data_IF_686012647749
#
_entry.id   IF_686012647749
#
_cell.length_a   1.000
_cell.length_b   1.000
_cell.length_c   1.000
_cell.angle_alpha   90.00
_cell.angle_beta   90.00
_cell.angle_gamma   90.00
#
_symmetry.space_group_name_H-M   'P 1'
#
loop_
_entity.id
_entity.type
_entity.pdbx_description
1 polymer ?
#
# COMPACT_ATOMS: atom_id res chain seq x y z
N UNK A 1 -5.63 -1.23 -8.08
CA UNK A 1 -6.08 -1.41 -6.88
C UNK A 1 -7.69 -1.12 -7.49
N UNK A 2 -8.37 -1.64 -8.52
CA UNK A 2 -9.93 -0.76 -8.95
C UNK A 2 -10.73 -2.07 -8.83
N UNK A 3 -11.91 -1.51 -8.63
CA UNK A 3 -13.32 -2.37 -9.22
C UNK A 3 -14.16 -1.71 -10.54
N UNK A 4 -14.99 -2.23 -10.46
CA UNK A 4 -15.79 -2.00 -11.49
C UNK A 4 -17.37 -1.64 -10.61
N UNK A 5 -18.13 -0.70 -10.85
CA UNK A 5 -18.77 0.10 -10.56
C UNK A 5 -20.44 -0.39 -11.29
N UNK A 6 -21.79 -0.88 -10.40
CA UNK A 6 -22.69 -0.92 -11.52
C UNK A 6 -23.21 -0.72 -12.79
N UNK A 7 -22.38 0.01 -13.14
CA UNK A 7 -22.22 0.74 -14.71
C UNK A 7 -21.07 -0.46 -15.73
N UNK A 8 -20.09 -0.61 -15.35
CA UNK A 8 -19.05 -1.62 -15.66
C UNK A 8 -18.39 -0.80 -15.63
N UNK A 9 -17.84 0.22 -15.37
CA UNK A 9 -17.16 1.47 -15.67
C UNK A 9 -16.15 1.09 -14.35
N UNK A 10 -14.45 1.50 -14.65
CA UNK A 10 -13.41 1.12 -13.77
C UNK A 10 -13.40 2.68 -12.34
N UNK A 11 -13.48 1.83 -11.45
CA UNK A 11 -13.02 2.92 -9.94
C UNK A 11 -12.48 2.30 -9.14
N UNK A 12 -11.66 3.19 -8.40
CA UNK A 12 -10.97 3.02 -7.21
C UNK A 12 -12.08 2.42 -5.93
N UNK A 13 -11.97 1.39 -4.88
CA UNK A 13 -12.10 1.12 -3.97
C UNK A 13 -12.26 2.39 -3.53
N UNK A 14 -13.80 1.93 -2.42
CA UNK A 14 -13.93 3.14 -0.88
C UNK A 14 -13.24 2.66 0.16
N UNK A 15 -13.24 3.36 1.40
CA UNK A 15 -13.49 2.37 2.63
C UNK A 15 -14.30 2.08 2.84
N UNK A 16 -15.44 1.72 2.65
CA UNK A 16 -16.14 0.49 2.91
C UNK A 16 -16.51 -0.48 2.72
N UNK A 17 -16.03 -0.81 1.27
CA UNK A 17 -15.87 -1.84 0.92
C UNK A 17 -14.43 -2.44 0.24
N UNK A 18 -13.46 -1.99 1.41
CA UNK A 18 -12.08 -2.43 1.15
C UNK A 18 -11.83 -2.86 2.31
N UNK A 19 -10.85 -4.08 1.97
CA UNK A 19 -10.60 -5.43 3.20
C UNK A 19 -9.92 -4.00 4.36
N UNK A 20 -9.86 -4.69 5.44
CA UNK A 20 -8.79 -3.96 6.47
C UNK A 20 -7.15 -3.98 6.26
N UNK A 21 -6.68 -4.33 5.26
CA UNK A 21 -5.59 -4.75 4.99
C UNK A 21 -4.97 -4.82 3.17
N UNK A 22 -4.26 -4.41 2.73
CA UNK A 22 -3.85 -4.70 1.59
C UNK A 22 -2.40 -4.95 1.49
N UNK A 23 -1.92 -6.48 1.51
CA UNK A 23 -0.60 -6.87 1.24
C UNK A 23 -0.07 -7.27 -0.26
N UNK A 24 0.79 -6.40 -0.43
CA UNK A 24 1.46 -6.49 -1.80
C UNK A 24 2.84 -7.19 -1.66
N UNK A 25 3.11 -7.73 -2.38
CA UNK A 25 4.29 -8.88 -2.12
C UNK A 25 5.29 -8.59 -3.23
N UNK A 26 6.00 -8.25 -3.36
CA UNK A 26 7.50 -8.38 -4.14
C UNK A 26 8.52 -9.22 -4.02
N UNK A 27 8.55 -9.44 -5.39
CA UNK A 27 9.54 -10.05 -6.11
C UNK A 27 10.59 -9.69 -6.79
N UNK A 28 11.67 -9.57 -5.96
CA UNK A 28 12.72 -8.50 -7.46
C UNK A 28 14.20 -9.22 -7.39
N UNK A 29 14.50 -10.31 -8.72
CA UNK A 29 15.57 -11.49 -8.26
C UNK A 29 15.57 -11.88 -6.46
N UNK A 30 17.20 -11.87 -6.15
CA UNK A 30 17.10 -12.09 -4.91
C UNK A 30 16.61 -11.42 -3.50
N UNK A 31 15.83 -10.07 -3.88
CA UNK A 31 15.24 -9.52 -2.64
C UNK A 31 13.54 -9.63 -2.99
N UNK A 32 13.20 -10.07 -1.88
CA UNK A 32 11.71 -10.23 -1.56
C UNK A 32 11.34 -9.64 -0.23
N UNK A 33 9.96 -9.01 -0.41
CA UNK A 33 9.45 -8.02 0.50
C UNK A 33 7.84 -8.21 0.15
N UNK A 34 7.65 -7.79 1.47
CA UNK A 34 5.72 -7.41 1.51
C UNK A 34 5.23 -6.22 1.86
N UNK A 35 4.77 -5.38 1.37
CA UNK A 35 4.02 -3.72 2.04
C UNK A 35 2.78 -4.97 3.03
N UNK A 36 2.25 -4.43 4.41
CA UNK A 36 0.81 -4.94 4.98
C UNK A 36 0.29 -2.96 5.12
N UNK A 37 -0.45 -2.54 4.00
CA UNK A 37 -0.78 -1.68 4.28
C UNK A 37 -1.82 -1.72 5.11
N UNK A 38 -2.60 -1.38 6.51
CA UNK A 38 -3.43 -1.33 7.00
C UNK A 38 -5.08 -0.14 6.17
N UNK A 39 -5.83 0.10 5.86
CA UNK A 39 -7.24 0.95 5.13
C UNK A 39 -7.01 2.21 5.97
N UNK A 40 -6.94 2.55 7.06
CA UNK A 40 -6.61 3.89 7.19
C UNK A 40 -5.49 4.57 6.77
N UNK A 41 -4.27 3.94 6.74
CA UNK A 41 -3.37 4.56 6.05
C UNK A 41 -3.56 4.68 4.39
N UNK A 42 -4.24 3.50 3.69
CA UNK A 42 -4.76 3.72 2.13
C UNK A 42 -5.95 5.08 2.18
N UNK A 43 -6.31 5.36 3.21
CA UNK A 43 -7.35 6.40 3.10
C UNK A 43 -6.64 8.08 3.02
N UNK A 44 -5.45 7.82 4.38
CA UNK A 44 -4.57 8.80 4.59
C UNK A 44 -4.24 9.80 3.41
N UNK A 45 -3.63 8.50 2.68
CA UNK A 45 -2.70 9.12 1.42
C UNK A 45 -3.29 9.05 0.18
N UNK A 46 -5.04 9.11 0.25
CA UNK A 46 -5.57 9.13 -0.93
C UNK A 46 -5.60 8.07 -1.94
N UNK A 47 -5.87 7.17 -1.38
CA UNK A 47 -5.58 5.42 -2.02
C UNK A 47 -7.20 4.87 -2.65
N UNK A 48 -7.37 5.30 -1.63
CA UNK A 48 -8.99 5.11 -1.27
C UNK A 48 -9.48 6.11 -1.18
N UNK A 49 -11.21 6.28 -1.99
CA UNK A 49 -12.23 6.71 -1.88
C UNK A 49 -12.57 7.40 -0.70
N UNK A 50 -13.31 8.36 -0.55
CA UNK A 50 -13.67 8.46 1.17
C UNK A 50 -15.19 9.62 0.79
N UNK A 51 -15.53 9.57 -0.48
CA UNK A 51 -16.63 10.49 -0.56
C UNK A 51 -16.43 11.70 -1.11
N UNK A 52 -15.35 12.48 -0.90
CA UNK A 52 -14.69 13.63 -0.46
C UNK A 52 -13.50 13.74 -1.97
N UNK A 53 -13.19 12.74 -2.10
CA UNK A 53 -11.85 12.48 -2.86
C UNK A 53 -12.00 10.75 -3.71
N UNK A 54 -11.63 10.92 -4.96
CA UNK A 54 -12.18 10.12 -5.80
C UNK A 54 -11.14 8.88 -5.40
N UNK A 55 -10.07 8.96 -4.95
CA UNK A 55 -8.88 7.91 -4.69
C UNK A 55 -8.36 7.34 -5.89
N UNK A 56 -7.70 6.59 -6.03
CA UNK A 56 -6.47 6.21 -7.06
C UNK A 56 -6.59 4.78 -7.55
N UNK A 57 -7.01 4.22 -8.50
CA UNK A 57 -6.70 3.30 -9.75
C UNK A 57 -5.76 2.16 -9.42
N UNK A 58 -4.46 2.99 -9.48
CA UNK A 58 -3.22 2.39 -9.27
C UNK A 58 -2.34 3.49 -8.47
N UNK A 59 -1.55 2.81 -8.04
CA UNK A 59 -0.37 3.20 -7.27
C UNK A 59 1.22 2.79 -7.31
N UNK A 60 2.44 3.36 -7.06
CA UNK A 60 3.47 2.68 -7.13
C UNK A 60 3.54 2.54 -5.65
N UNK A 61 4.65 1.70 -5.54
CA UNK A 61 4.94 0.89 -3.96
C UNK A 61 6.69 1.15 -4.20
N UNK A 62 7.60 1.96 -3.09
CA UNK A 62 8.95 1.45 -3.35
C UNK A 62 9.17 0.69 -2.31
N UNK A 63 9.69 -0.63 -2.15
CA UNK A 63 10.61 -1.15 -1.24
C UNK A 63 12.14 -0.21 -0.48
N UNK A 64 12.54 -0.73 0.82
CA UNK A 64 12.91 -0.05 1.34
C UNK A 64 14.55 0.02 0.92
N UNK A 65 15.01 -0.71 0.08
CA UNK A 65 16.07 -1.14 -0.60
C UNK A 65 16.25 -0.51 -2.03
N UNK A 66 15.26 0.55 -2.43
CA UNK A 66 15.17 1.82 -3.43
C UNK A 66 15.94 2.38 -3.29
N UNK A 67 17.13 3.02 -3.78
CA UNK A 67 17.80 4.18 -3.28
C UNK A 67 17.82 5.44 -4.32
N UNK A 68 17.64 5.00 -5.61
CA UNK A 68 17.26 5.90 -6.97
C UNK A 68 16.11 6.40 -7.07
N UNK A 69 15.48 7.24 -6.30
CA UNK A 69 14.45 7.95 -6.34
C UNK A 69 14.48 9.54 -6.73
N UNK A 70 13.32 10.03 -7.66
CA UNK A 70 12.94 11.22 -7.28
C UNK A 70 12.47 11.97 -6.45
N UNK A 71 12.18 13.74 -6.18
CA UNK A 71 11.61 14.20 -4.80
C UNK A 71 10.31 13.43 -4.59
N UNK A 72 9.50 12.85 -5.60
CA UNK A 72 7.82 12.83 -5.43
C UNK A 72 7.99 11.02 -5.07
N UNK A 73 8.99 10.60 -5.66
CA UNK A 73 8.83 8.63 -4.97
C UNK A 73 9.31 9.14 -3.84
N UNK A 74 10.91 9.50 -3.49
CA UNK A 74 10.91 9.75 -2.08
C UNK A 74 10.17 9.71 -1.33
N UNK A 75 9.33 10.92 -1.16
CA UNK A 75 8.04 11.39 -0.58
C UNK A 75 7.00 10.17 -0.26
N UNK A 76 6.73 9.62 -1.36
CA UNK A 76 6.25 8.20 -1.16
C UNK A 76 6.48 7.08 -0.48
N UNK A 77 7.76 6.77 -0.63
CA UNK A 77 8.59 5.65 -0.27
C UNK A 77 8.61 6.00 1.54
N UNK A 78 8.66 7.65 1.90
CA UNK A 78 9.09 7.60 3.42
C UNK A 78 7.98 7.14 4.05
N UNK A 79 6.56 7.21 3.59
CA UNK A 79 4.88 6.62 4.61
C UNK A 79 5.37 5.21 4.45
N UNK A 80 5.38 4.70 2.72
CA UNK A 80 5.45 3.30 2.49
C UNK A 80 6.43 2.32 3.27
N UNK A 81 7.23 2.89 3.49
CA UNK A 81 8.67 2.08 4.58
C UNK A 81 7.86 1.82 5.68
N UNK A 82 7.19 2.81 6.61
CA UNK A 82 6.50 2.39 7.90
C UNK A 82 5.85 0.50 7.73
N UNK A 83 5.35 0.27 6.55
CA UNK A 83 4.05 -0.38 6.12
C UNK A 83 5.05 -1.67 5.69
N UNK A 84 6.63 -1.44 5.27
CA UNK A 84 7.47 -2.21 5.09
C UNK A 84 8.07 -3.14 6.24
N UNK A 85 7.48 -3.93 7.01
CA UNK A 85 8.46 -4.82 7.39
C UNK A 85 9.96 -5.29 7.55
N UNK A 86 10.87 -5.12 8.02
CA UNK A 86 11.69 -6.07 8.01
C UNK A 86 11.73 -7.63 8.33
N UNK A 87 11.81 -8.37 6.90
CA UNK A 87 11.59 -9.78 6.89
C UNK A 87 12.83 -10.42 7.65
N UNK A 88 13.11 -10.11 8.67
CA UNK A 88 13.76 -10.77 9.64
C UNK A 88 13.28 -12.31 9.52
N UNK A 89 14.44 -12.96 9.06
CA UNK A 89 14.05 -14.68 9.41
C UNK A 89 13.46 -15.21 11.09
N UNK A 90 13.88 -14.37 11.78
CA UNK A 90 13.22 -14.56 12.98
C UNK A 90 11.79 -13.42 12.89
N UNK A 91 10.87 -13.56 12.65
CA UNK A 91 9.50 -13.39 12.79
C UNK A 91 9.14 -12.72 13.97
N UNK A 92 9.01 -11.35 14.15
CA UNK A 92 8.48 -10.57 14.76
C UNK A 92 6.88 -10.29 15.26
N UNK A 93 6.25 -11.17 15.65
CA UNK A 93 4.75 -11.42 15.95
C UNK A 93 4.34 -9.88 16.16
N UNK A 94 4.93 -9.45 17.20
CA UNK A 94 4.47 -8.32 17.78
C UNK A 94 4.29 -7.35 17.14
N UNK A 95 4.79 -6.91 15.99
CA UNK A 95 5.01 -6.17 14.93
C UNK A 95 3.83 -5.87 14.06
N UNK A 96 3.66 -7.24 13.51
CA UNK A 96 2.14 -7.62 12.98
C UNK A 96 1.00 -7.42 13.49
N UNK A 97 0.81 -7.55 14.75
CA UNK A 97 -0.55 -7.16 15.67
C UNK A 97 -0.64 -5.21 15.71
N UNK A 98 0.46 -5.12 15.49
CA UNK A 98 0.27 -3.47 15.64
C UNK A 98 -0.06 -2.80 14.82
N UNK A 99 -0.06 -3.49 13.17
CA UNK A 99 0.01 -2.85 11.83
C UNK A 99 -1.68 -3.35 11.78
#
# INVERSE_FOLDING_TARGET
MWKKNTGSINQPFNEEEFPEKLVVHIVDKERIGQFIFPKHALLAYGILSDGKNQGKMAFRVYPSWEKNLNNTARKTQKWQTQYFPALSYHYDKTKLEKL
#
